data_IF_282341041620
#
_entry.id   IF_282341041620
#
_cell.length_a   1.000
_cell.length_b   1.000
_cell.length_c   1.000
_cell.angle_alpha   90.00
_cell.angle_beta   90.00
_cell.angle_gamma   90.00
#
_symmetry.space_group_name_H-M   'P 1'
#
loop_
_entity.id
_entity.type
_entity.pdbx_description
1 polymer ?
#
# COMPACT_ATOMS: atom_id res chain seq x y z
N UNK A 1 -26.24 0.84 6.65
CA UNK A 1 -26.48 1.07 7.39
C UNK A 1 -26.37 2.62 7.23
N UNK A 2 -26.32 3.46 7.94
CA UNK A 2 -25.51 4.94 8.03
C UNK A 2 -23.94 4.86 8.29
N UNK A 3 -22.87 5.44 7.28
CA UNK A 3 -21.70 5.06 7.33
C UNK A 3 -21.24 5.91 9.02
N UNK A 4 -20.26 5.29 9.25
CA UNK A 4 -19.30 5.67 10.15
C UNK A 4 -19.13 6.72 9.83
N UNK A 5 -18.62 7.61 11.15
CA UNK A 5 -18.08 9.26 10.56
C UNK A 5 -17.22 9.61 12.05
N UNK A 6 -17.44 8.42 13.17
CA UNK A 6 -16.83 8.99 14.40
C UNK A 6 -15.71 7.90 14.32
N UNK A 7 -14.59 7.93 13.34
CA UNK A 7 -13.27 7.24 13.12
C UNK A 7 -12.30 8.04 14.41
N UNK A 8 -11.34 7.25 14.98
CA UNK A 8 -10.36 8.20 15.74
C UNK A 8 -9.40 8.85 14.34
N UNK A 9 -8.55 9.58 14.93
CA UNK A 9 -7.05 10.31 14.16
C UNK A 9 -6.89 9.43 13.45
N UNK A 10 -6.78 9.32 11.93
CA UNK A 10 -5.45 8.48 11.89
C UNK A 10 -4.02 8.36 12.37
N UNK A 11 -3.16 7.22 12.78
CA UNK A 11 -1.90 7.59 13.40
C UNK A 11 -0.91 6.85 12.76
N UNK A 12 -1.71 5.88 11.63
CA UNK A 12 -0.60 5.24 10.79
C UNK A 12 -1.29 5.22 9.86
N UNK A 13 -0.29 5.51 8.27
CA UNK A 13 -0.48 4.95 7.02
C UNK A 13 0.01 4.09 6.07
N UNK A 14 -0.62 2.65 5.96
CA UNK A 14 0.04 1.83 5.66
C UNK A 14 -0.14 1.86 3.86
N UNK A 15 1.09 1.58 3.10
CA UNK A 15 0.58 1.96 2.05
C UNK A 15 1.25 0.45 1.14
N UNK A 16 0.19 -0.35 -0.22
CA UNK A 16 0.59 -0.94 -1.16
C UNK A 16 1.82 0.05 -1.87
N UNK A 17 2.18 -0.88 -3.19
CA UNK A 17 3.33 -0.38 -3.63
C UNK A 17 2.99 -0.17 -5.07
N UNK A 18 2.72 -1.38 -5.73
CA UNK A 18 2.50 -1.59 -7.45
C UNK A 18 1.08 -1.25 -7.49
N UNK A 19 0.88 -0.35 -8.95
CA UNK A 19 -0.20 0.70 -8.81
C UNK A 19 -0.71 1.59 -8.18
N UNK A 20 0.04 1.92 -7.15
CA UNK A 20 -0.43 2.35 -6.26
C UNK A 20 0.94 3.67 -6.27
N UNK A 21 1.98 3.54 -5.33
CA UNK A 21 3.31 4.36 -5.06
C UNK A 21 3.83 4.62 -6.35
N UNK A 22 3.79 3.45 -7.67
CA UNK A 22 4.68 3.58 -8.92
C UNK A 22 3.68 2.92 -9.65
N UNK A 23 3.72 3.11 -11.11
CA UNK A 23 3.29 3.09 -12.48
C UNK A 23 3.18 1.76 -12.83
N UNK A 24 3.39 0.58 -11.92
CA UNK A 24 4.41 -0.64 -11.91
C UNK A 24 3.09 -1.66 -12.86
N UNK A 25 1.90 -1.27 -12.92
CA UNK A 25 0.93 -1.80 -13.23
C UNK A 25 0.51 -1.71 -14.51
N UNK A 26 1.20 -0.76 -15.22
CA UNK A 26 1.30 -0.54 -16.83
C UNK A 26 2.86 -1.30 -17.69
N UNK A 27 3.53 -0.80 -16.65
CA UNK A 27 4.51 -2.23 -16.97
C UNK A 27 4.65 -3.67 -16.77
N UNK A 28 3.77 -3.96 -15.65
CA UNK A 28 3.19 -5.27 -15.99
C UNK A 28 2.41 -6.01 -17.31
N UNK A 29 1.92 -4.66 -17.28
CA UNK A 29 0.42 -5.06 -18.26
C UNK A 29 1.55 -5.52 -19.74
N UNK A 30 2.18 -4.03 -20.13
CA UNK A 30 3.24 -4.03 -21.37
C UNK A 30 4.27 -5.67 -21.17
N UNK A 31 4.82 -5.75 -20.37
CA UNK A 31 5.58 -7.32 -20.15
C UNK A 31 4.77 -8.30 -20.91
N UNK A 32 3.29 -8.83 -20.40
CA UNK A 32 2.94 -9.46 -20.56
C UNK A 32 1.98 -9.16 -22.15
N UNK A 33 1.73 -8.13 -22.60
CA UNK A 33 1.30 -7.96 -23.80
C UNK A 33 2.35 -8.49 -25.13
N UNK A 34 3.87 -7.79 -24.49
CA UNK A 34 5.07 -8.40 -25.75
C UNK A 34 5.28 -10.08 -25.56
N UNK A 35 4.56 -10.73 -24.80
CA UNK A 35 4.57 -11.73 -24.51
C UNK A 35 3.46 -12.52 -25.65
N UNK A 36 2.09 -12.38 -25.22
CA UNK A 36 1.07 -12.61 -25.37
C UNK A 36 0.95 -12.64 -27.03
N UNK A 37 1.38 -10.87 -27.43
CA UNK A 37 1.75 -10.51 -29.03
C UNK A 37 2.47 -11.94 -29.74
N UNK A 38 3.82 -12.02 -29.11
CA UNK A 38 4.40 -13.28 -29.45
C UNK A 38 3.99 -14.42 -29.58
N UNK A 39 3.72 -14.69 -28.94
CA UNK A 39 2.61 -16.26 -28.91
C UNK A 39 1.31 -15.89 -29.74
N UNK A 40 0.60 -14.94 -30.74
CA UNK A 40 -0.48 -14.81 -31.55
C UNK A 40 -1.63 -14.80 -30.19
N UNK A 41 -2.00 -14.34 -29.15
CA UNK A 41 -3.01 -14.20 -28.30
C UNK A 41 -3.48 -12.78 -27.98
N UNK A 42 -2.78 -12.00 -28.56
CA UNK A 42 -3.51 -10.34 -28.78
C UNK A 42 -3.12 -9.55 -27.22
N UNK A 43 -3.75 -8.88 -26.80
CA UNK A 43 -3.74 -7.92 -25.96
C UNK A 43 -4.28 -8.19 -24.41
N UNK A 44 -3.94 -7.89 -23.32
CA UNK A 44 -4.42 -8.71 -21.96
C UNK A 44 -6.13 -7.86 -22.09
N UNK A 45 -7.14 -8.88 -21.75
CA UNK A 45 -8.30 -8.10 -21.36
C UNK A 45 -8.37 -7.85 -20.01
N UNK A 46 -9.05 -6.48 -19.84
CA UNK A 46 -8.91 -5.78 -18.62
C UNK A 46 -9.61 -6.81 -17.12
N UNK A 47 -10.66 -7.48 -18.00
CA UNK A 47 -11.72 -8.66 -16.78
C UNK A 47 -10.15 -9.97 -16.51
N UNK A 48 -9.70 -9.89 -17.07
CA UNK A 48 -8.28 -10.85 -16.89
C UNK A 48 -6.95 -9.99 -16.09
N UNK A 49 -6.99 -8.55 -16.67
CA UNK A 49 -5.89 -7.70 -15.93
C UNK A 49 -6.47 -8.01 -13.85
N UNK A 50 -7.73 -7.53 -14.27
CA UNK A 50 -8.39 -7.08 -12.79
C UNK A 50 -8.15 -8.38 -12.08
N UNK A 51 -7.89 -9.20 -12.30
CA UNK A 51 -7.79 -10.53 -11.44
C UNK A 51 -6.53 -10.75 -11.08
N UNK A 52 -5.35 -10.66 -12.00
CA UNK A 52 -3.81 -10.49 -11.52
C UNK A 52 -3.52 -9.39 -10.34
N UNK A 53 -3.94 -8.38 -10.49
CA UNK A 53 -3.77 -6.72 -9.94
C UNK A 53 -3.80 -7.12 -8.12
N UNK A 54 -2.59 -6.91 -7.30
CA UNK A 54 -2.93 -7.11 -6.34
C UNK A 54 -2.99 -8.27 -5.48
N UNK A 55 -2.47 -9.23 -6.01
CA UNK A 55 -2.03 -10.63 -5.68
C UNK A 55 -0.70 -11.19 -5.90
N UNK A 56 -0.60 -12.19 -4.89
CA UNK A 56 1.01 -12.90 -4.88
C UNK A 56 1.20 -13.16 -6.22
N UNK A 57 1.88 -13.52 -6.47
CA UNK A 57 3.07 -13.91 -7.92
C UNK A 57 2.18 -15.20 -8.01
N UNK A 58 2.47 -16.55 -7.53
CA UNK A 58 2.04 -17.94 -7.82
C UNK A 58 0.53 -17.68 -7.84
N UNK A 59 -0.57 -17.09 -7.50
CA UNK A 59 -1.24 -17.03 -7.62
C UNK A 59 -1.67 -15.86 -9.23
N UNK A 60 -1.48 -15.19 -8.91
CA UNK A 60 -1.17 -14.18 -10.30
C UNK A 60 -1.25 -14.74 -11.48
N UNK A 61 -0.01 -15.78 -11.73
CA UNK A 61 0.46 -16.34 -12.60
C UNK A 61 -0.55 -17.70 -12.93
N UNK A 62 -0.60 -18.73 -12.10
CA UNK A 62 -1.93 -19.65 -12.28
C UNK A 62 -3.09 -19.09 -12.91
N UNK A 63 -4.01 -18.05 -12.44
CA UNK A 63 -4.98 -17.25 -13.21
C UNK A 63 -4.20 -16.76 -14.70
N UNK A 64 -3.32 -16.19 -15.04
CA UNK A 64 -2.63 -16.07 -16.26
C UNK A 64 -2.68 -17.33 -17.11
N UNK A 65 -2.20 -18.36 -16.42
CA UNK A 65 -1.92 -19.63 -16.82
C UNK A 65 -3.03 -20.25 -17.91
N UNK A 66 -4.07 -20.08 -16.74
CA UNK A 66 -5.49 -20.97 -17.13
C UNK A 66 -6.03 -20.38 -18.30
N UNK A 67 -6.01 -19.22 -18.03
CA UNK A 67 -6.86 -18.19 -19.67
C UNK A 67 -5.86 -18.24 -20.65
N UNK A 68 -4.29 -18.03 -20.57
CA UNK A 68 -3.49 -17.93 -21.71
C UNK A 68 -3.19 -18.93 -22.82
N UNK A 69 -3.11 -19.84 -21.83
CA UNK A 69 -2.91 -21.15 -22.54
C UNK A 69 -1.55 -21.38 -23.38
N UNK A 70 -1.04 -20.38 -23.36
CA UNK A 70 0.47 -20.29 -24.34
C UNK A 70 1.24 -21.46 -24.80
N UNK A 71 1.33 -21.74 -25.73
CA UNK A 71 2.30 -23.27 -26.39
C UNK A 71 4.24 -22.86 -26.06
N UNK A 72 4.35 -22.65 -24.61
CA UNK A 72 5.05 -22.45 -23.69
C UNK A 72 5.38 -22.83 -22.03
N UNK A 73 6.12 -23.68 -21.22
CA UNK A 73 5.91 -23.88 -20.50
C UNK A 73 6.02 -22.75 -19.51
N UNK A 74 5.42 -22.86 -17.76
CA UNK A 74 5.70 -22.04 -17.33
C UNK A 74 6.71 -21.37 -16.94
N UNK A 75 8.26 -22.12 -16.43
CA UNK A 75 9.03 -21.45 -16.69
C UNK A 75 9.71 -20.98 -17.52
N UNK A 76 9.44 -21.21 -19.33
CA UNK A 76 9.91 -20.65 -20.11
C UNK A 76 9.05 -18.96 -19.73
N UNK A 77 7.70 -18.77 -19.57
CA UNK A 77 7.36 -17.86 -19.38
C UNK A 77 7.73 -16.75 -18.57
N UNK A 78 8.02 -17.41 -17.32
CA UNK A 78 8.72 -16.80 -16.32
C UNK A 78 9.97 -16.45 -16.61
N UNK A 79 10.39 -17.41 -17.46
CA UNK A 79 12.19 -16.90 -17.56
C UNK A 79 11.44 -15.58 -18.89
N UNK A 80 11.08 -15.65 -19.80
CA UNK A 80 10.46 -14.13 -20.95
C UNK A 80 10.44 -12.95 -20.28
N UNK A 81 9.04 -13.56 -18.93
CA UNK A 81 8.61 -12.31 -18.33
C UNK A 81 9.84 -11.67 -17.46
N UNK A 82 10.07 -12.09 -16.62
CA UNK A 82 11.11 -11.94 -15.84
C UNK A 82 12.68 -11.09 -16.73
N UNK A 83 12.92 -11.25 -18.04
CA UNK A 83 13.47 -10.71 -18.66
C UNK A 83 13.14 -9.62 -19.10
N UNK A 84 12.31 -9.20 -19.31
CA UNK A 84 11.18 -8.22 -19.93
C UNK A 84 11.55 -6.76 -18.42
N UNK A 85 10.34 -7.59 -17.45
CA UNK A 85 10.56 -6.94 -16.14
C UNK A 85 12.33 -6.19 -15.67
N UNK A 86 12.62 -6.94 -15.72
CA UNK A 86 14.50 -6.36 -15.33
C UNK A 86 15.01 -5.25 -16.37
N UNK A 87 14.46 -5.19 -17.98
CA UNK A 87 14.96 -4.32 -18.77
C UNK A 87 13.94 -3.29 -18.38
N UNK A 88 12.60 -3.17 -17.86
CA UNK A 88 11.68 -1.47 -17.97
C UNK A 88 10.88 -1.27 -16.43
N UNK A 89 11.44 -2.09 -15.55
CA UNK A 89 11.34 -2.03 -14.39
C UNK A 89 12.24 -0.49 -13.43
N UNK A 90 13.12 -0.32 -14.17
CA UNK A 90 14.69 0.89 -13.69
C UNK A 90 14.08 1.67 -14.28
N UNK A 91 12.75 2.18 -15.07
CA UNK A 91 12.13 2.82 -15.57
C UNK A 91 10.43 3.54 -15.20
N UNK A 92 10.15 2.67 -14.03
CA UNK A 92 9.02 3.08 -13.31
C UNK A 92 9.16 4.40 -12.53
N UNK A 93 8.07 4.82 -12.87
CA UNK A 93 7.74 6.64 -12.27
C UNK A 93 6.91 6.07 -10.90
N UNK A 94 7.10 7.50 -9.79
CA UNK A 94 5.88 7.69 -9.25
C UNK A 94 4.30 8.38 -9.74
N UNK A 95 3.69 8.16 -8.92
CA UNK A 95 2.36 8.30 -9.62
C UNK A 95 2.00 9.40 -8.92
N UNK A 96 1.16 10.60 -10.02
CA UNK A 96 0.61 11.53 -9.67
C UNK A 96 0.91 11.93 -8.29
N UNK A 97 0.98 13.22 -7.24
CA UNK A 97 0.80 13.06 -5.99
C UNK A 97 1.51 12.35 -4.86
N UNK A 98 2.04 11.35 -5.13
CA UNK A 98 3.06 10.19 -4.30
C UNK A 98 4.06 11.22 -3.72
N UNK A 99 5.07 12.25 -4.23
CA UNK A 99 6.02 12.65 -3.94
C UNK A 99 5.59 13.77 -2.47
N UNK A 100 4.65 14.44 -3.10
CA UNK A 100 4.12 15.02 -2.27
C UNK A 100 3.83 14.83 -1.00
N UNK A 101 2.55 13.56 -1.15
CA UNK A 101 2.10 13.08 -0.24
C UNK A 101 2.91 12.42 0.71
N UNK A 102 3.89 11.81 0.25
CA UNK A 102 4.95 10.60 1.18
C UNK A 102 5.83 12.16 1.74
N UNK A 103 5.98 13.22 1.02
CA UNK A 103 6.86 14.34 2.02
C UNK A 103 6.03 14.78 2.88
N UNK A 104 4.80 15.03 2.97
CA UNK A 104 3.45 15.34 4.04
C UNK A 104 3.18 14.81 5.24
N UNK A 105 3.46 13.18 4.75
CA UNK A 105 3.35 12.40 5.81
C UNK A 105 4.69 12.26 6.58
N UNK A 106 5.88 12.28 5.99
CA UNK A 106 6.92 12.18 6.48
C UNK A 106 7.39 13.11 7.28
N UNK A 107 7.11 14.78 7.00
CA UNK A 107 7.31 16.11 7.70
C UNK A 107 6.59 15.99 9.14
N UNK A 108 5.46 14.83 9.36
CA UNK A 108 4.66 14.85 10.52
C UNK A 108 5.50 14.48 11.69
N UNK A 109 6.35 13.91 11.70
CA UNK A 109 7.82 13.68 12.25
C UNK A 109 8.14 14.64 12.95
N UNK A 110 8.31 16.14 12.56
CA UNK A 110 7.65 17.26 13.41
C UNK A 110 7.49 17.55 14.68
N UNK A 111 6.14 17.00 14.62
CA UNK A 111 5.24 17.14 16.14
C UNK A 111 5.63 16.17 17.29
N UNK A 112 6.78 15.56 16.72
CA UNK A 112 7.46 14.17 17.75
C UNK A 112 8.66 15.12 18.42
N UNK A 113 9.35 15.59 17.39
CA UNK A 113 10.82 16.40 17.78
C UNK A 113 10.92 17.44 18.06
N UNK A 114 9.63 18.43 17.94
CA UNK A 114 9.97 19.46 18.07
C UNK A 114 9.90 20.19 19.51
N UNK A 115 9.07 19.94 20.53
CA UNK A 115 8.70 19.79 22.20
C UNK A 115 9.66 19.22 23.00
N UNK A 116 10.09 18.34 22.66
CA UNK A 116 11.02 17.53 23.97
C UNK A 116 10.40 16.32 24.32
N UNK A 117 11.21 15.02 25.06
CA UNK A 117 10.34 14.15 25.48
C UNK A 117 8.88 14.34 26.21
N UNK A 118 9.12 15.21 26.86
CA UNK A 118 8.28 15.25 28.11
C UNK A 118 6.53 15.39 27.75
N UNK A 119 6.71 16.78 26.49
CA UNK A 119 5.24 17.25 25.86
C UNK A 119 5.19 16.11 24.16
N UNK A 120 5.61 15.17 23.72
CA UNK A 120 5.38 14.40 23.17
C UNK A 120 4.52 13.52 24.30
N UNK A 121 4.68 13.15 25.30
CA UNK A 121 3.84 12.32 25.84
C UNK A 121 2.18 12.35 25.72
N UNK A 122 2.21 13.25 25.78
CA UNK A 122 0.75 14.06 25.80
C UNK A 122 0.13 14.46 24.46
N UNK A 123 0.61 14.10 23.75
CA UNK A 123 0.54 14.60 22.37
C UNK A 123 0.37 13.12 21.34
N UNK A 124 0.77 12.48 22.12
CA UNK A 124 1.43 11.33 21.21
C UNK A 124 0.37 10.31 20.99
N UNK A 125 -1.30 10.07 21.52
CA UNK A 125 -2.08 9.63 21.39
C UNK A 125 -3.35 9.83 20.41
N UNK A 126 -2.98 10.99 19.47
CA UNK A 126 -3.80 11.63 18.59
C UNK A 126 -5.12 11.77 19.25
N UNK A 127 -5.74 13.42 19.30
CA UNK A 127 -6.72 13.91 19.59
C UNK A 127 -7.53 14.36 18.49
N UNK A 128 -8.43 14.41 17.80
CA UNK A 128 -9.25 14.83 16.87
C UNK A 128 -9.24 16.49 17.19
N UNK A 129 -8.17 16.48 15.18
CA UNK A 129 -7.51 18.07 15.36
C UNK A 129 -5.97 18.15 15.79
N UNK A 130 -5.90 17.67 16.94
CA UNK A 130 -4.65 17.75 17.50
C UNK A 130 -2.84 17.32 16.48
N UNK A 131 -2.11 18.25 16.32
CA UNK A 131 -1.06 18.13 15.64
C UNK A 131 -0.47 16.63 16.38
N UNK A 132 0.01 15.20 15.93
CA UNK A 132 0.50 14.24 16.14
C UNK A 132 1.65 13.62 14.67
N UNK A 133 2.20 12.56 15.16
CA UNK A 133 3.20 12.08 14.02
C UNK A 133 1.93 11.13 13.74
N UNK A 134 2.32 10.76 12.17
CA UNK A 134 1.43 9.83 11.40
C UNK A 134 2.80 8.54 11.16
N UNK A 135 2.95 7.66 11.47
CA UNK A 135 3.45 6.70 11.39
C UNK A 135 3.40 5.97 9.98
N UNK A 136 4.45 5.34 9.37
CA UNK A 136 4.16 4.61 7.93
C UNK A 136 4.99 4.09 7.46
N UNK A 137 4.38 2.86 6.77
CA UNK A 137 4.63 1.38 6.31
C UNK A 137 4.54 0.94 5.47
N UNK A 138 5.52 0.01 4.43
CA UNK A 138 4.90 -0.09 3.22
C UNK A 138 4.97 -1.59 3.62
N UNK A 139 3.20 -2.12 2.65
CA UNK A 139 2.68 -3.19 2.53
C UNK A 139 3.08 -3.97 1.47
N UNK A 140 3.61 -4.70 0.66
CA UNK A 140 3.82 -4.95 -0.71
C UNK A 140 3.88 -6.02 -1.60
N UNK A 141 3.42 -7.11 -2.07
CA UNK A 141 3.14 -8.41 -2.39
C UNK A 141 4.30 -8.51 -3.08
N UNK A 142 5.07 -7.61 -3.75
CA UNK A 142 6.39 -8.00 -4.26
C UNK A 142 7.71 -8.24 -3.63
N UNK A 143 8.49 -9.32 -3.75
CA UNK A 143 9.44 -9.96 -3.00
C UNK A 143 10.71 -9.16 -3.21
N UNK A 144 11.69 -9.09 -2.63
CA UNK A 144 12.75 -8.74 -2.36
C UNK A 144 13.81 -8.00 -3.85
N UNK A 145 13.66 -9.54 -4.61
CA UNK A 145 13.96 -9.13 -5.89
C UNK A 145 13.37 -8.03 -6.30
N UNK A 146 11.95 -8.10 -7.04
CA UNK A 146 11.93 -7.42 -7.58
C UNK A 146 10.92 -5.77 -6.83
N UNK A 147 10.96 -5.65 -6.03
CA UNK A 147 11.58 -4.24 -5.26
C UNK A 147 12.25 -3.88 -5.17
N UNK A 148 13.50 -4.57 -4.95
CA UNK A 148 14.99 -3.49 -5.59
C UNK A 148 14.65 -3.20 -7.42
N UNK A 149 14.84 -3.87 -8.26
CA UNK A 149 14.61 -3.70 -9.48
C UNK A 149 13.49 -2.46 -9.99
N UNK A 150 12.40 -2.45 -9.16
CA UNK A 150 11.62 -0.79 -9.11
C UNK A 150 12.07 0.27 -8.05
N UNK A 151 12.82 0.11 -7.02
CA UNK A 151 12.98 1.57 -6.11
C UNK A 151 14.52 1.61 -5.87
N UNK A 152 15.37 0.57 -6.46
CA UNK A 152 17.09 1.29 -6.40
C UNK A 152 17.28 2.71 -7.32
N UNK A 153 16.29 2.80 -8.36
CA UNK A 153 16.83 4.75 -8.64
C UNK A 153 15.83 5.31 -7.94
N UNK A 154 15.07 4.73 -6.73
CA UNK A 154 14.34 6.14 -6.45
C UNK A 154 14.02 6.14 -5.20
N UNK A 155 15.29 5.81 -4.64
CA UNK A 155 15.96 5.45 -3.02
C UNK A 155 15.20 6.91 -2.34
N UNK A 156 15.62 7.36 -2.46
CA UNK A 156 14.97 9.10 -1.77
C UNK A 156 13.72 9.35 -1.72
N UNK A 157 12.83 8.25 -2.43
CA UNK A 157 11.15 8.51 -2.15
C UNK A 157 11.25 7.20 -1.68
N UNK A 158 11.99 6.29 -1.23
CA UNK A 158 11.20 4.88 -0.76
C UNK A 158 11.99 5.37 1.08
N UNK A 159 12.74 6.41 1.40
CA UNK A 159 13.74 6.52 2.44
C UNK A 159 12.26 6.66 3.61
N UNK A 160 11.52 7.51 3.18
CA UNK A 160 10.34 7.58 3.94
C UNK A 160 10.00 6.23 4.90
N UNK A 161 10.27 5.21 4.26
CA UNK A 161 9.54 3.90 4.93
C UNK A 161 10.79 3.38 5.42
N UNK A 162 11.06 3.40 6.85
CA UNK A 162 12.18 2.60 7.74
C UNK A 162 12.52 1.62 6.90
N UNK A 163 13.47 0.91 6.82
CA UNK A 163 13.69 -0.41 6.29
C UNK A 163 13.10 -1.50 7.39
N UNK A 164 12.79 -1.36 8.63
CA UNK A 164 12.23 -2.40 9.28
C UNK A 164 10.84 -1.93 9.31
N UNK A 165 10.37 -1.38 8.70
CA UNK A 165 8.46 -1.24 8.64
C UNK A 165 8.40 -1.35 7.25
N UNK A 166 9.12 -1.86 6.52
CA UNK A 166 8.95 -2.55 4.94
C UNK A 166 8.66 -4.26 5.09
N UNK A 167 7.29 -4.24 4.85
CA UNK A 167 7.15 -5.73 4.43
C UNK A 167 6.86 -6.12 3.21
N UNK A 168 7.59 -7.30 2.63
CA UNK A 168 7.67 -7.67 1.30
C UNK A 168 6.68 -8.59 0.99
N UNK A 169 6.61 -9.05 0.23
CA UNK A 169 5.91 -10.58 -0.08
C UNK A 169 6.54 -12.35 0.03
N UNK A 170 7.98 -12.07 0.03
CA UNK A 170 9.03 -12.96 0.72
C UNK A 170 9.21 -12.60 2.36
N UNK A 171 9.00 -11.49 2.77
CA UNK A 171 9.39 -11.47 4.40
C UNK A 171 8.57 -12.92 5.11
N UNK A 172 9.70 -13.33 6.05
CA UNK A 172 9.85 -14.83 6.78
C UNK A 172 8.68 -14.73 7.68
N UNK A 173 8.42 -13.30 8.07
CA UNK A 173 7.57 -12.94 9.11
C UNK A 173 6.14 -13.09 8.78
N UNK A 174 5.44 -13.23 7.46
CA UNK A 174 4.41 -13.93 6.95
C UNK A 174 4.02 -15.20 6.97
N UNK A 175 3.09 -16.08 7.19
CA UNK A 175 2.56 -17.30 6.68
C UNK A 175 2.75 -17.89 5.47
N UNK A 176 3.04 -18.51 4.88
CA UNK A 176 2.58 -18.76 3.21
C UNK A 176 1.87 -19.00 2.91
N UNK A 177 1.21 -18.36 1.69
CA UNK A 177 -0.23 -18.69 1.28
C UNK A 177 -0.66 -17.53 1.65
N UNK A 178 -0.53 -16.92 2.63
CA UNK A 178 -1.38 -15.94 3.80
C UNK A 178 -1.58 -14.39 3.00
N UNK A 179 -1.21 -14.19 1.82
CA UNK A 179 -0.49 -13.07 0.97
C UNK A 179 -2.51 -12.41 1.08
N UNK A 180 -2.74 -11.16 0.20
CA UNK A 180 -3.49 -10.70 -0.33
C UNK A 180 -4.80 -11.29 -1.20
N UNK A 181 -5.84 -11.67 -0.56
CA UNK A 181 -6.68 -10.59 0.00
C UNK A 181 -6.78 -10.92 1.78
N UNK A 182 -5.75 -11.72 2.18
CA UNK A 182 -6.04 -12.08 3.47
C UNK A 182 -4.88 -11.00 4.18
N UNK A 183 -5.39 -10.31 5.70
CA UNK A 183 -5.12 -9.55 6.21
C UNK A 183 -3.12 -8.93 6.40
N UNK A 184 -2.77 -10.33 6.35
CA UNK A 184 -1.51 -10.36 7.47
C UNK A 184 -0.46 -9.71 7.08
N UNK A 185 -0.44 -9.12 6.07
CA UNK A 185 0.69 -8.23 5.42
C UNK A 185 0.36 -6.80 5.80
N UNK A 186 -0.73 -6.33 6.39
CA UNK A 186 -1.37 -5.01 6.70
C UNK A 186 -1.18 -5.39 8.28
N UNK A 187 -1.46 -6.45 9.05
CA UNK A 187 -1.16 -6.74 10.77
C UNK A 187 -0.10 -6.59 10.66
N UNK A 188 1.02 -7.18 10.13
CA UNK A 188 2.63 -7.51 10.36
C UNK A 188 2.87 -5.68 9.86
N UNK A 189 2.41 -5.23 9.28
CA UNK A 189 3.04 -3.86 8.70
C UNK A 189 2.71 -2.55 9.89
N UNK A 190 1.67 -3.13 10.77
CA UNK A 190 1.09 -2.47 11.98
C UNK A 190 1.72 -2.43 12.68
N UNK A 191 1.77 -3.79 13.13
CA UNK A 191 2.98 -5.00 13.97
C UNK A 191 4.40 -4.21 13.76
N UNK A 192 4.91 -3.88 12.79
CA UNK A 192 6.33 -3.62 12.62
C UNK A 192 6.17 -1.74 13.14
N UNK A 193 5.30 -1.21 12.90
CA UNK A 193 5.16 0.09 13.55
C UNK A 193 4.47 0.54 14.81
N UNK A 194 4.24 -0.49 16.09
CA UNK A 194 3.94 -0.68 16.76
C UNK A 194 5.27 -1.06 17.62
N UNK A 195 5.97 -1.96 17.43
CA UNK A 195 7.52 -2.72 17.35
C UNK A 195 8.17 -1.64 17.88
N UNK A 196 8.51 -0.46 16.77
CA UNK A 196 8.94 0.86 16.82
C UNK A 196 8.75 1.77 17.46
N UNK A 197 7.21 1.95 18.28
CA UNK A 197 6.90 3.47 18.68
C UNK A 197 7.96 3.75 19.36
N UNK A 198 7.84 5.21 19.93
CA UNK A 198 8.56 5.75 21.15
C UNK A 198 8.40 5.74 22.18
N UNK A 199 8.88 5.41 23.45
CA UNK A 199 8.80 5.32 24.83
C UNK A 199 6.93 5.88 24.93
N UNK A 200 6.27 5.82 25.72
CA UNK A 200 5.25 6.27 26.57
C UNK A 200 3.70 6.47 25.23
N UNK A 201 4.33 6.25 23.89
CA UNK A 201 2.84 6.43 23.05
C UNK A 201 2.41 5.10 22.46
N UNK A 202 1.13 4.91 23.05
CA UNK A 202 0.20 3.95 22.83
C UNK A 202 0.19 3.08 21.53
N UNK A 203 0.51 1.58 21.51
CA UNK A 203 -0.31 0.57 20.61
C UNK A 203 -1.23 1.74 19.79
N UNK A 204 -0.81 1.93 18.51
CA UNK A 204 -1.68 2.34 17.36
C UNK A 204 -2.56 0.60 17.02
N UNK A 205 -4.13 1.01 17.40
CA UNK A 205 -5.18 0.27 17.09
C UNK A 205 -5.29 0.21 14.96
N UNK A 206 -6.21 -1.05 14.47
CA UNK A 206 -6.45 -1.05 13.41
C UNK A 206 -7.40 -0.19 13.07
N UNK A 207 -8.36 0.45 13.93
CA UNK A 207 -9.07 1.85 13.63
C UNK A 207 -8.49 2.89 13.61
N UNK A 208 -7.17 3.05 13.89
CA UNK A 208 -6.12 4.13 13.71
C UNK A 208 -5.56 4.31 12.61
N UNK A 209 -5.38 3.26 12.04
CA UNK A 209 -4.95 2.92 10.36
C UNK A 209 -5.77 3.40 9.20
N UNK A 210 -4.67 3.78 8.29
CA UNK A 210 -5.38 3.92 7.06
C UNK A 210 -4.74 3.61 5.66
N UNK A 211 -5.17 2.63 5.44
CA UNK A 211 -4.87 1.77 3.87
C UNK A 211 -4.63 2.36 3.01
N UNK A 212 -3.86 2.60 1.81
CA UNK A 212 -3.59 2.71 1.02
C UNK A 212 -3.51 1.31 -0.87
N UNK A 213 -4.44 1.36 -1.02
CA UNK A 213 -4.53 0.13 -1.83
C UNK A 213 -5.15 0.52 -3.63
N UNK A 214 -4.81 0.38 -4.67
CA UNK A 214 -5.34 0.27 -5.65
C UNK A 214 -5.99 -1.01 -6.10
N UNK A 215 -5.84 -2.26 -5.72
CA UNK A 215 -6.38 -3.59 -6.13
C UNK A 215 -7.77 -3.60 -5.55
N UNK A 216 -8.51 -4.84 -5.72
CA UNK A 216 -9.61 -5.24 -5.39
C UNK A 216 -9.26 -6.31 -4.29
N UNK A 217 -8.32 -6.98 -4.18
CA UNK A 217 -7.34 -7.69 -3.33
C UNK A 217 -6.72 -7.20 -1.91
N UNK A 218 -6.50 -6.18 -2.56
CA UNK A 218 -5.51 -5.52 -0.99
C UNK A 218 -6.67 -4.89 -0.30
N UNK A 219 -7.58 -3.58 -1.35
CA UNK A 219 -9.05 -3.41 -0.34
C UNK A 219 -9.13 -4.39 0.52
N UNK A 220 -9.70 -5.61 0.01
CA UNK A 220 -10.04 -6.49 0.92
C UNK A 220 -9.52 -6.59 2.31
N UNK A 221 -8.19 -7.08 1.65
CA UNK A 221 -6.82 -7.50 3.38
C UNK A 221 -6.74 -6.18 4.44
N UNK A 222 -7.52 -5.09 3.49
CA UNK A 222 -7.05 -3.91 4.54
C UNK A 222 -8.65 -3.95 5.60
N UNK A 223 -9.65 -4.21 4.63
CA UNK A 223 -11.24 -4.38 5.53
C UNK A 223 -10.59 -5.23 6.42
N UNK A 224 -9.94 -6.36 6.29
CA UNK A 224 -10.00 -7.95 7.10
C UNK A 224 -8.89 -7.37 8.13
N UNK A 225 -8.15 -7.09 8.19
CA UNK A 225 -6.79 -6.18 9.03
C UNK A 225 -7.92 -5.38 10.03
N UNK A 226 -9.25 -4.91 9.54
CA UNK A 226 -10.11 -4.24 10.76
C UNK A 226 -9.65 -2.25 10.52
N UNK A 227 -8.36 -2.54 9.33
CA UNK A 227 -8.56 -0.65 9.49
C UNK A 227 -9.31 -0.15 7.88
N UNK A 228 -9.00 1.20 8.07
CA UNK A 228 -9.82 2.36 7.18
C UNK A 228 -8.79 2.09 5.96
N UNK A 229 -10.11 2.66 4.92
CA UNK A 229 -8.99 1.78 3.36
C UNK A 229 -9.41 3.34 2.24
N UNK A 230 -7.89 3.61 1.38
CA UNK A 230 -8.29 4.55 0.40
C UNK A 230 -8.18 3.68 -1.06
N UNK A 231 -9.55 3.08 -1.52
CA UNK A 231 -9.11 2.53 -2.80
C UNK A 231 -9.15 3.87 -4.21
N UNK A 232 -8.23 3.74 -4.26
CA UNK A 232 -7.19 4.18 -5.81
C UNK A 232 -6.84 3.69 -6.80
N UNK A 233 -7.57 3.17 -7.52
CA UNK A 233 -7.59 2.00 -8.47
C UNK A 233 -7.60 3.03 -9.57
N UNK A 234 -6.19 2.06 -10.94
CA UNK A 234 -7.18 2.52 -12.08
C UNK A 234 -8.53 2.49 -12.83
N UNK A 235 -7.97 3.80 -13.48
CA UNK A 235 -9.26 4.30 -14.20
C UNK A 235 -10.29 3.09 -14.59
N UNK A 236 -9.41 2.13 -15.57
CA UNK A 236 -9.93 0.85 -16.15
C UNK A 236 -10.31 -0.23 -15.17
N UNK A 237 -9.92 -0.55 -13.94
CA UNK A 237 -10.12 -1.72 -13.26
C UNK A 237 -11.38 -0.67 -12.31
N UNK A 238 -11.82 0.39 -12.34
CA UNK A 238 -12.59 1.36 -11.44
C UNK A 238 -13.87 0.64 -12.81
N UNK A 239 -13.48 0.77 -13.97
CA UNK A 239 -14.78 0.08 -15.43
C UNK A 239 -15.38 -0.96 -15.03
N UNK A 240 -14.24 -2.24 -14.65
CA UNK A 240 -14.36 -3.50 -14.34
C UNK A 240 -15.60 -3.68 -13.40
N UNK A 241 -15.45 -2.89 -12.80
CA UNK A 241 -16.08 -3.19 -11.13
C UNK A 241 -17.47 -1.96 -11.11
N UNK A 242 -17.43 -1.46 -12.30
CA UNK A 242 -18.59 -0.65 -12.39
C UNK A 242 -20.26 -1.08 -11.56
N UNK A 243 -21.02 -0.40 -10.78
CA UNK A 243 -21.96 -1.34 -10.13
C UNK A 243 -21.95 -1.91 -9.34
N UNK A 244 -20.44 -2.55 -8.36
CA UNK A 244 -20.07 -2.91 -7.68
C UNK A 244 -18.90 -2.46 -6.75
N UNK A 245 -18.87 -1.03 -6.71
CA UNK A 245 -17.60 -0.43 -5.96
C UNK A 245 -18.20 -0.42 -4.56
N UNK A 246 -19.29 -0.60 -3.99
CA UNK A 246 -19.59 -1.21 -2.65
C UNK A 246 -19.34 -1.93 -2.18
N UNK A 247 -19.47 -3.39 -2.69
CA UNK A 247 -18.90 -4.44 -2.77
C UNK A 247 -17.56 -4.44 -2.96
N UNK A 248 -16.47 -3.59 -3.44
CA UNK A 248 -15.05 -3.55 -3.14
C UNK A 248 -14.89 -2.60 -1.95
N UNK A 249 -15.36 -1.51 -1.34
CA UNK A 249 -14.88 -0.75 -0.38
C UNK A 249 -15.61 -1.75 0.84
N UNK A 250 -16.58 -2.87 0.90
CA UNK A 250 -16.88 -3.06 1.61
C UNK A 250 -15.95 -4.35 2.10
N UNK A 251 -14.88 -4.91 1.06
CA UNK A 251 -14.12 -6.44 1.30
C UNK A 251 -15.11 -7.00 0.77
N UNK A 252 -16.19 -7.51 0.24
CA UNK A 252 -17.17 -8.47 0.27
C UNK A 252 -17.13 -9.27 -1.42
N UNK A 253 -16.12 -8.95 -2.01
CA UNK A 253 -16.27 -9.42 -4.01
C UNK A 253 -16.53 -10.60 -4.34
N UNK A 254 -16.31 -11.61 -3.07
CA UNK A 254 -15.91 -13.01 -2.91
C UNK A 254 -14.66 -13.30 -3.49
N UNK A 255 -13.49 -12.47 -3.77
CA UNK A 255 -12.47 -13.25 -4.51
C UNK A 255 -11.28 -13.69 -3.46
N UNK A 256 -11.65 -14.33 -2.38
CA UNK A 256 -10.57 -14.69 -1.35
C UNK A 256 -11.37 -16.00 -0.93
N UNK A 257 -12.80 -16.14 -2.06
CA UNK A 257 -13.21 -17.75 -1.24
C UNK A 257 -14.09 -17.71 -0.31
N UNK A 258 -14.24 -18.83 0.33
CA UNK A 258 -15.52 -18.72 1.20
C UNK A 258 -14.67 -18.98 2.71
N UNK A 259 -15.33 -16.98 3.03
CA UNK A 259 -14.16 -16.57 4.33
C UNK A 259 -15.54 -16.22 5.43
N UNK A 260 -15.42 -16.18 6.50
CA UNK A 260 -15.92 -15.49 7.80
C UNK A 260 -16.41 -14.82 7.54
N UNK A 261 -18.06 -14.39 7.28
CA UNK A 261 -18.67 -13.23 7.45
C UNK A 261 -18.56 -12.07 8.16
N UNK A 262 -18.15 -12.25 9.22
CA UNK A 262 -17.44 -11.44 10.32
C UNK A 262 -16.29 -10.93 10.06
N UNK A 263 -15.47 -11.44 9.16
CA UNK A 263 -14.25 -10.67 9.01
C UNK A 263 -14.25 -9.69 7.99
N UNK A 264 -15.23 -9.49 7.18
CA UNK A 264 -15.82 -8.61 5.99
C UNK A 264 -16.59 -7.28 6.30
N UNK A 265 -16.26 -6.06 5.89
CA UNK A 265 -16.55 -5.11 6.09
C UNK A 265 -18.60 -4.91 5.69
N UNK A 266 -19.13 -4.24 6.14
CA UNK A 266 -20.63 -4.20 5.39
C UNK A 266 -20.79 -2.82 4.29
N UNK A 267 -21.79 -2.98 3.39
CA UNK A 267 -21.96 -2.00 2.51
C UNK A 267 -22.30 -0.43 3.17
N UNK A 268 -21.65 0.05 2.25
CA UNK A 268 -21.66 1.66 2.72
C UNK A 268 -21.76 2.05 4.21
N UNK A 269 -20.77 0.91 5.12
CA UNK A 269 -20.35 0.75 6.80
C UNK A 269 -19.30 2.64 6.77
N UNK A 270 -18.89 3.25 5.65
CA UNK A 270 -17.73 4.33 5.96
C UNK A 270 -16.21 4.07 5.87
N UNK A 271 -15.90 2.56 6.31
CA UNK A 271 -14.64 2.43 6.88
C UNK A 271 -13.77 2.71 5.19
N UNK A 272 -14.07 2.36 4.19
CA UNK A 272 -13.78 2.78 3.09
C UNK A 272 -13.94 4.26 2.13
N UNK A 273 -13.20 4.51 1.20
CA UNK A 273 -12.95 5.51 0.44
C UNK A 273 -12.56 4.94 -0.81
N UNK A 274 -13.71 4.88 -1.66
CA UNK A 274 -12.62 5.55 -3.72
C UNK A 274 -12.43 7.16 -3.86
N UNK A 275 -10.82 7.17 -4.20
CA UNK A 275 -10.56 8.46 -4.67
C UNK A 275 -9.91 7.90 -6.10
N UNK A 276 -10.52 8.91 -7.07
CA UNK A 276 -10.15 8.93 -8.20
C UNK A 276 -8.03 9.18 -8.71
N UNK A 277 -7.73 10.19 -7.33
CA UNK A 277 -6.22 10.35 -7.35
C UNK A 277 -5.82 10.66 -5.98
N UNK A 278 -4.63 10.83 -5.78
CA UNK A 278 -3.72 11.08 -4.30
C UNK A 278 -3.44 12.35 -4.40
N UNK A 279 -3.74 13.03 -5.63
CA UNK A 279 -3.57 14.65 -5.57
C UNK A 279 -4.28 15.49 -5.07
N UNK A 280 -3.98 16.39 -3.87
CA UNK A 280 -4.49 17.47 -3.09
C UNK A 280 -5.48 16.04 -2.08
N UNK A 281 -4.72 15.14 -1.26
CA UNK A 281 -5.37 14.50 -0.33
C UNK A 281 -5.97 15.21 0.55
N UNK A 282 -7.12 14.60 1.56
CA UNK A 282 -7.68 15.88 2.10
C UNK A 282 -7.44 15.10 3.77
N UNK A 283 -5.98 15.53 4.32
CA UNK A 283 -5.58 15.05 5.45
C UNK A 283 -6.61 15.73 6.37
N UNK A 284 -6.83 16.63 6.80
CA UNK A 284 -7.75 16.93 8.07
C UNK A 284 -9.50 16.22 7.92
N UNK A 285 -9.57 15.91 6.79
CA UNK A 285 -10.43 14.50 7.31
C UNK A 285 -10.23 13.29 7.56
N UNK A 286 -9.17 13.10 7.62
CA UNK A 286 -8.47 12.12 8.53
C UNK A 286 -7.74 12.37 9.86
N UNK A 287 -8.28 13.54 10.47
CA UNK A 287 -7.45 13.90 11.54
C UNK A 287 -5.76 14.60 11.49
N UNK A 288 -5.26 14.54 9.98
CA UNK A 288 -3.95 14.41 9.92
C UNK A 288 -3.24 15.94 9.94
N UNK A 289 -2.61 16.80 10.64
CA UNK A 289 -2.17 18.04 10.44
C UNK A 289 -0.50 18.35 10.04
N UNK A 290 -0.49 18.06 8.86
CA UNK A 290 0.43 18.33 8.04
C UNK A 290 1.17 19.74 8.50
N UNK A 291 2.71 19.57 8.58
CA UNK A 291 3.08 20.73 9.08
C UNK A 291 3.52 21.30 7.44
N UNK A 292 3.83 23.25 7.86
CA UNK A 292 4.68 23.87 6.58
C UNK A 292 5.85 23.07 6.34
N UNK A 293 6.33 23.22 5.02
CA UNK A 293 7.62 22.83 4.54
C UNK A 293 8.31 23.59 5.07
N UNK A 294 8.48 24.85 5.23
CA UNK A 294 8.98 25.85 6.44
C UNK A 294 9.76 25.26 7.24
N UNK A 295 9.36 24.06 8.05
CA UNK A 295 9.68 23.21 9.12
C UNK A 295 11.05 22.28 8.79
N UNK A 296 11.49 22.02 7.41
CA UNK A 296 12.09 21.36 7.23
C UNK A 296 13.86 22.13 7.07
N UNK A 297 13.07 23.25 7.54
CA UNK A 297 14.69 23.61 7.71
C UNK A 297 15.28 24.36 9.35
N UNK A 298 14.33 23.86 10.51
CA UNK A 298 14.42 23.80 11.91
C UNK A 298 15.29 22.40 12.11
N UNK A 299 16.28 22.81 13.19
CA UNK A 299 17.49 21.91 13.47
C UNK A 299 16.90 20.61 13.84
N UNK A 300 15.89 20.55 14.50
CA UNK A 300 14.98 19.41 15.04
C UNK A 300 15.02 18.02 13.71
N UNK A 301 14.25 18.97 12.71
CA UNK A 301 14.35 17.87 11.55
C UNK A 301 15.14 17.31 10.88
N UNK A 302 16.53 17.94 10.87
CA UNK A 302 17.75 17.16 10.41
C UNK A 302 17.97 15.79 11.29
N UNK A 303 18.44 14.91 9.86
CA UNK A 303 18.92 13.76 10.25
C UNK A 303 19.91 13.70 11.58
N UNK A 304 19.77 12.64 12.78
CA UNK A 304 20.74 12.68 13.81
C UNK A 304 21.69 11.85 13.11
N UNK A 305 22.57 11.78 13.31
CA UNK A 305 24.07 11.17 12.91
C UNK A 305 23.76 9.58 13.09
N UNK A 306 23.16 9.04 14.05
CA UNK A 306 22.72 8.46 15.09
C UNK A 306 21.69 7.63 13.68
N UNK A 307 20.86 7.94 13.29
CA UNK A 307 20.20 7.59 12.38
C UNK A 307 20.24 7.36 11.09
N UNK A 308 21.30 8.01 10.47
CA UNK A 308 21.92 7.97 9.21
C UNK A 308 22.91 6.32 9.29
N UNK A 309 23.27 5.62 10.54
CA UNK A 309 23.67 4.62 10.55
C UNK A 309 23.23 3.56 10.93
N UNK A 310 22.01 3.70 11.68
CA UNK A 310 20.76 2.45 11.10
C UNK A 310 20.63 1.67 10.24
N UNK A 311 20.60 2.86 8.95
CA UNK A 311 20.27 2.55 7.86
C UNK A 311 20.90 2.10 6.73
N UNK A 312 22.50 2.01 7.07
CA UNK A 312 23.66 1.33 6.41
C UNK A 312 23.49 0.38 6.57
#
# INVERSE_FOLDING_TARGET
MAPRTDFPPVRACLFDMDGLLLDTEDIYTNCINMILEKYGKGILPWSIKAKLQGRPGPQANKIFHDWAQLPISPEEYLAENTALQKQLFPHTQPLPGIVEMLGHLGRTRYWEVKDGAAVAEAKANGRDGEPHRVHIALATSSHLGNFRVKTDHLQELFAVFPSHRRVLGDDSRLTPGRGKPLPDIFLLALKTINDSLPAGEQPITPEECLVFEDSVPGVEAGRRAGMRVIWCPHPMLKKEYAGREEEVLAGRTGEAGEVDLHQVGELNDGWAEYLTSLVDFPYDKFGIVVPSVDVEKEDCMKESPEEAVAEA
#
